data_IF_854768074875
#
_entry.id   IF_854768074875
#
_cell.length_a   1.000
_cell.length_b   1.000
_cell.length_c   1.000
_cell.angle_alpha   90.00
_cell.angle_beta   90.00
_cell.angle_gamma   90.00
#
_symmetry.space_group_name_H-M   'P 1'
#
loop_
_entity.id
_entity.type
_entity.pdbx_description
1 polymer ?
#
# COMPACT_ATOMS: atom_id res chain seq x y z
N UNK A 1 -17.38 12.89 -5.64
CA UNK A 1 -16.37 12.03 -6.18
C UNK A 1 -15.39 12.18 -4.74
N UNK A 2 -14.91 13.61 -5.28
CA UNK A 2 -13.26 13.43 -4.43
C UNK A 2 -13.73 13.73 -2.75
N UNK A 3 -14.73 14.38 -2.81
CA UNK A 3 -15.18 14.77 -1.58
C UNK A 3 -15.48 13.12 -0.58
N UNK A 4 -16.94 12.56 -1.61
CA UNK A 4 -17.43 11.46 -1.01
C UNK A 4 -16.28 10.48 -0.55
N UNK A 5 -15.06 10.31 -1.48
CA UNK A 5 -14.09 9.67 -1.02
C UNK A 5 -13.51 10.24 0.20
N UNK A 6 -13.26 11.18 0.34
CA UNK A 6 -12.62 11.97 1.82
C UNK A 6 -13.29 11.47 2.68
N UNK A 7 -14.73 11.50 2.65
CA UNK A 7 -15.49 11.15 3.84
C UNK A 7 -15.23 10.05 4.21
N UNK A 8 -15.52 9.25 3.01
CA UNK A 8 -15.43 7.49 3.36
C UNK A 8 -14.18 7.16 4.04
N UNK A 9 -13.02 7.89 3.37
CA UNK A 9 -11.26 7.69 3.98
C UNK A 9 -11.23 8.51 5.64
N UNK A 10 -11.73 9.70 5.49
CA UNK A 10 -12.23 9.88 7.32
C UNK A 10 -12.55 8.97 8.14
N UNK A 11 -14.08 8.57 7.41
CA UNK A 11 -13.97 7.59 8.22
C UNK A 11 -13.83 6.62 8.68
N UNK A 12 -12.87 5.49 7.90
CA UNK A 12 -11.37 4.20 7.67
C UNK A 12 -10.92 5.30 8.68
N UNK A 13 -10.21 5.56 8.43
CA UNK A 13 -8.98 6.35 9.57
C UNK A 13 -9.09 6.13 11.03
N UNK A 14 -10.07 6.70 11.04
CA UNK A 14 -11.42 7.13 12.82
C UNK A 14 -11.29 5.53 13.00
N UNK A 15 -12.04 4.74 12.35
CA UNK A 15 -12.11 3.10 12.81
C UNK A 15 -10.71 2.81 13.40
N UNK A 16 -9.57 2.83 12.76
CA UNK A 16 -8.28 2.55 13.21
C UNK A 16 -7.76 3.75 13.99
N UNK A 17 -8.39 4.25 14.59
CA UNK A 17 -7.60 5.07 15.08
C UNK A 17 -6.21 6.13 14.87
N UNK A 18 -6.48 6.76 13.58
CA UNK A 18 -5.92 7.35 13.28
C UNK A 18 -6.79 8.60 12.85
N UNK A 19 -6.71 9.46 14.10
CA UNK A 19 -7.15 11.39 14.30
C UNK A 19 -6.31 12.29 13.34
N UNK A 20 -6.90 13.30 12.67
CA UNK A 20 -6.33 14.30 11.72
C UNK A 20 -7.26 14.51 10.79
N UNK A 21 -6.86 15.83 9.95
CA UNK A 21 -7.48 16.02 8.79
C UNK A 21 -6.33 15.98 7.29
N UNK A 22 -7.70 15.31 6.76
CA UNK A 22 -7.10 14.71 5.53
C UNK A 22 -6.51 16.06 4.55
N UNK A 23 -5.52 15.88 3.91
CA UNK A 23 -4.79 16.95 3.55
C UNK A 23 -4.84 16.00 2.04
N UNK A 24 -4.14 17.39 0.61
CA UNK A 24 -3.31 16.69 -0.42
C UNK A 24 -4.16 15.32 -1.16
N UNK A 25 -5.63 15.17 -1.13
CA UNK A 25 -5.85 13.87 -1.55
C UNK A 25 -5.56 14.06 -3.49
N UNK A 26 -4.78 13.20 -3.45
CA UNK A 26 -4.32 13.21 -4.60
C UNK A 26 -4.30 11.92 -5.83
N UNK A 27 -4.82 11.23 -6.90
CA UNK A 27 -4.34 10.37 -7.86
C UNK A 27 -3.30 9.93 -8.28
N UNK A 28 -2.93 9.04 -8.05
CA UNK A 28 -1.30 8.49 -8.48
C UNK A 28 -1.61 7.95 -10.10
N UNK A 29 -1.21 8.40 -11.28
CA UNK A 29 -1.36 7.84 -12.33
C UNK A 29 0.25 6.43 -12.70
N UNK A 30 -0.75 5.18 -12.94
CA UNK A 30 0.11 4.09 -13.31
C UNK A 30 0.19 3.19 -12.89
N UNK A 31 -1.46 2.74 -12.53
CA UNK A 31 -1.92 1.51 -12.04
C UNK A 31 -2.61 0.78 -13.34
N UNK A 32 -2.76 -0.25 -13.78
CA UNK A 32 -3.34 -0.51 -14.96
C UNK A 32 -4.74 -1.28 -14.44
N UNK A 33 -4.24 -1.57 -13.05
CA UNK A 33 -6.03 -2.63 -12.73
C UNK A 33 -6.24 -1.97 -11.42
N UNK A 34 -5.85 -0.96 -10.71
CA UNK A 34 -6.02 -0.95 -9.52
C UNK A 34 -6.37 0.96 -9.09
N UNK A 35 -6.86 1.51 -8.95
CA UNK A 35 -7.29 3.20 -8.23
C UNK A 35 -5.93 3.08 -7.16
N UNK A 36 -5.23 4.22 -7.39
CA UNK A 36 -3.99 4.52 -6.15
C UNK A 36 -3.96 6.31 -6.16
N UNK A 37 -4.36 6.34 -4.47
CA UNK A 37 -4.42 7.64 -4.22
C UNK A 37 -3.54 8.01 -3.01
N UNK A 38 -2.63 9.39 -2.62
CA UNK A 38 -1.97 9.76 -2.27
C UNK A 38 -2.55 10.76 -1.46
N UNK A 39 -2.71 10.64 0.20
CA UNK A 39 -3.11 11.56 0.83
C UNK A 39 -2.30 11.72 2.18
N UNK A 40 -2.49 12.99 2.64
CA UNK A 40 -1.59 13.27 3.50
C UNK A 40 -2.54 13.26 4.76
N UNK A 41 -2.34 13.05 6.39
CA UNK A 41 -3.40 13.27 7.19
C UNK A 41 -2.38 14.41 8.56
N UNK A 42 -3.36 15.42 8.57
CA UNK A 42 -2.30 16.57 9.98
C UNK A 42 -3.03 16.20 10.68
N UNK A 43 -2.32 15.93 11.87
CA UNK A 43 -2.70 15.60 13.36
C UNK A 43 -2.14 16.15 14.12
N UNK A 44 -2.49 17.85 14.56
CA UNK A 44 -1.61 18.47 15.56
C UNK A 44 -0.56 19.21 14.45
N UNK A 45 0.57 19.15 15.29
CA UNK A 45 1.28 19.22 13.95
C UNK A 45 2.48 18.30 13.19
N UNK A 46 2.32 17.17 13.32
CA UNK A 46 2.29 15.90 12.75
C UNK A 46 1.93 16.04 11.74
N UNK A 47 2.24 15.48 9.83
CA UNK A 47 2.08 15.19 8.58
C UNK A 47 2.83 14.35 8.72
N UNK A 48 1.39 13.47 8.60
CA UNK A 48 1.96 11.93 7.92
C UNK A 48 1.18 11.75 6.53
N UNK A 49 2.03 10.91 6.24
CA UNK A 49 1.68 10.34 4.76
C UNK A 49 0.77 8.53 4.51
N UNK A 50 0.10 8.91 3.58
CA UNK A 50 -0.61 7.57 3.22
C UNK A 50 -0.88 7.46 2.14
N UNK A 51 -1.27 5.78 1.50
CA UNK A 51 -1.68 5.61 0.04
C UNK A 51 -3.14 4.70 0.09
N UNK A 52 -3.89 5.26 -0.68
CA UNK A 52 -4.84 4.18 -0.72
C UNK A 52 -5.31 3.18 -1.74
N UNK A 53 -5.18 1.99 -2.14
CA UNK A 53 -5.44 1.32 -2.93
C UNK A 53 -6.33 0.49 -3.25
N UNK A 54 -7.38 1.03 -4.38
CA UNK A 54 -8.30 0.29 -4.38
C UNK A 54 -8.72 -0.35 -5.86
N UNK A 55 -9.38 -1.36 -5.28
CA UNK A 55 -10.31 -2.03 -6.55
C UNK A 55 -10.90 -1.53 -7.70
N UNK A 56 -10.72 -1.66 -9.00
CA UNK A 56 -10.86 -0.91 -9.69
C UNK A 56 -12.10 -1.55 -10.25
N UNK A 57 -12.98 -2.72 -9.79
CA UNK A 57 -14.35 -3.19 -9.53
C UNK A 57 -13.95 -3.61 -11.43
N UNK A 58 -13.10 -3.94 -12.07
CA UNK A 58 -12.67 -4.56 -12.89
C UNK A 58 -12.21 -5.96 -12.87
N UNK A 59 -12.51 -6.88 -12.25
CA UNK A 59 -11.61 -8.35 -11.75
C UNK A 59 -11.39 -9.20 -12.92
N UNK A 60 -10.38 -9.62 -13.09
CA UNK A 60 -10.75 -11.40 -14.11
C UNK A 60 -10.81 -11.91 -12.92
N UNK A 61 -11.25 -13.40 -13.36
CA UNK A 61 -10.88 -14.83 -12.97
C UNK A 61 -10.15 -14.95 -12.06
N UNK A 62 -9.12 -14.58 -12.22
CA UNK A 62 -7.59 -14.92 -11.63
C UNK A 62 -7.48 -13.72 -10.71
N UNK A 63 -8.24 -12.70 -10.39
CA UNK A 63 -7.54 -11.32 -9.43
C UNK A 63 -8.39 -11.87 -8.29
N UNK A 64 -7.28 -11.40 -7.15
CA UNK A 64 -7.08 -11.46 -5.96
C UNK A 64 -7.76 -9.88 -5.64
N UNK A 65 -8.63 -10.31 -4.55
CA UNK A 65 -9.34 -9.09 -4.31
C UNK A 65 -8.63 -8.07 -3.38
N UNK A 66 -8.43 -6.69 -3.27
CA UNK A 66 -7.52 -6.05 -2.77
C UNK A 66 -7.38 -5.63 -1.44
N UNK A 67 -8.71 -6.30 -0.61
CA UNK A 67 -8.45 -6.35 0.53
C UNK A 67 -7.58 -7.49 1.40
N UNK A 68 -8.23 -8.89 0.09
CA UNK A 68 -6.95 -10.05 0.50
C UNK A 68 -5.63 -9.85 0.09
N UNK A 69 -5.15 -9.03 -0.59
CA UNK A 69 -4.08 -8.44 -0.93
C UNK A 69 -3.13 -7.50 0.36
N UNK A 70 -4.32 -7.16 1.20
CA UNK A 70 -4.25 -6.62 2.40
C UNK A 70 -3.50 -7.11 3.21
N UNK A 71 -4.12 -8.76 3.39
CA UNK A 71 -4.30 -9.63 4.11
C UNK A 71 -2.56 -10.09 3.78
N UNK A 72 -2.33 -10.20 3.33
CA UNK A 72 -1.32 -10.60 2.65
C UNK A 72 0.12 -10.37 2.92
N UNK A 73 0.22 -9.03 3.08
CA UNK A 73 0.91 -7.81 2.86
C UNK A 73 0.90 -8.11 4.47
N UNK A 74 0.04 -8.04 5.30
CA UNK A 74 -0.09 -8.10 6.67
C UNK A 74 0.38 -9.56 6.95
N UNK A 75 0.84 -10.57 7.02
CA UNK A 75 1.27 -11.71 6.94
C UNK A 75 2.66 -11.91 6.50
N UNK A 76 3.15 -11.32 5.47
CA UNK A 76 4.45 -10.98 4.94
C UNK A 76 5.62 -10.11 6.15
N UNK A 77 4.43 -9.29 6.79
CA UNK A 77 4.78 -8.13 7.56
C UNK A 77 5.42 -9.04 8.86
N UNK A 78 4.71 -10.00 9.62
CA UNK A 78 4.81 -10.70 10.25
C UNK A 78 6.26 -11.02 10.60
N UNK A 79 7.16 -11.64 9.65
CA UNK A 79 8.26 -12.12 9.14
C UNK A 79 9.33 -11.23 9.01
N UNK A 80 9.22 -9.76 9.39
CA UNK A 80 9.80 -8.74 9.03
C UNK A 80 10.12 -8.50 7.32
N UNK A 81 9.37 -8.73 6.35
CA UNK A 81 9.59 -8.67 5.73
C UNK A 81 9.07 -7.26 4.75
N UNK A 82 10.39 -6.90 4.08
CA UNK A 82 10.18 -5.42 3.78
C UNK A 82 9.07 -4.87 2.97
N UNK A 83 7.98 -4.51 3.73
CA UNK A 83 6.63 -4.21 3.10
C UNK A 83 6.06 -2.87 3.76
N UNK A 84 5.11 -2.47 2.94
CA UNK A 84 4.37 -1.21 3.57
C UNK A 84 4.06 -1.57 4.84
N UNK A 85 3.60 -0.69 5.55
CA UNK A 85 2.37 -1.01 6.91
C UNK A 85 1.21 -0.54 6.48
N UNK A 86 0.47 -1.91 6.64
CA UNK A 86 -1.23 -1.77 6.12
C UNK A 86 -1.67 -1.05 7.38
N UNK A 87 -2.65 0.07 7.48
CA UNK A 87 -3.02 0.69 8.87
C UNK A 87 -4.86 0.21 8.69
N UNK A 88 -5.62 0.08 7.46
CA UNK A 88 -6.66 -0.47 7.63
C UNK A 88 -6.93 -1.02 6.07
N UNK A 89 -7.95 -1.95 6.29
CA UNK A 89 -8.23 -2.68 5.47
C UNK A 89 -9.96 -2.25 5.00
N UNK A 90 -10.55 -2.21 3.88
CA UNK A 90 -11.82 -2.18 3.27
C UNK A 90 -12.51 -3.48 2.47
N UNK A 91 -13.54 -4.16 3.09
CA UNK A 91 -13.88 -4.60 2.00
C UNK A 91 -15.45 -4.28 0.87
N UNK A 92 -15.96 -4.94 0.08
CA UNK A 92 -16.35 -4.40 -1.14
C UNK A 92 -18.15 -3.76 -0.55
N UNK A 93 -18.92 -4.08 0.62
CA UNK A 93 -19.63 -3.44 1.23
C UNK A 93 -19.63 -2.72 1.81
N UNK A 94 -18.61 -1.85 2.38
CA UNK A 94 -17.86 -0.89 3.02
C UNK A 94 -17.73 0.26 2.02
N UNK A 95 -17.42 1.80 2.95
CA UNK A 95 -18.00 2.88 2.39
C UNK A 95 -17.17 3.07 0.73
N UNK A 96 -15.75 2.84 1.15
CA UNK A 96 -14.48 2.40 0.63
C UNK A 96 -14.45 1.82 -1.06
N UNK A 97 -15.61 0.67 -0.34
CA UNK A 97 -15.44 -0.71 -1.16
C UNK A 97 -14.31 -1.69 -1.13
N UNK A 98 -13.71 -2.51 -1.88
CA UNK A 98 -12.31 -2.96 -1.90
C UNK A 98 -10.78 -2.82 -2.02
N UNK A 99 -10.40 -2.35 -0.55
CA UNK A 99 -9.59 -1.58 -0.77
C UNK A 99 -8.93 -1.71 0.60
N UNK A 100 -7.42 -1.14 0.36
CA UNK A 100 -6.43 -0.98 2.39
C UNK A 100 -5.95 0.81 1.77
N UNK A 101 -5.63 1.25 2.94
CA UNK A 101 -4.93 2.23 3.54
C UNK A 101 -3.43 1.16 4.43
N UNK A 102 -2.36 1.90 3.24
CA UNK A 102 -0.81 2.09 3.84
C UNK A 102 0.13 2.99 3.95
N UNK A 103 1.18 2.95 5.03
CA UNK A 103 1.95 3.99 5.12
C UNK A 103 2.88 4.35 4.12
N UNK A 104 2.78 5.61 3.54
CA UNK A 104 3.43 5.88 2.49
C UNK A 104 4.98 5.87 2.36
N UNK A 105 5.63 4.77 1.80
CA UNK A 105 6.59 4.95 1.76
C UNK A 105 7.44 5.56 0.20
N UNK A 106 8.42 6.32 0.95
CA UNK A 106 9.33 7.36 -0.51
C UNK A 106 10.12 6.45 -0.71
N UNK A 107 10.12 6.45 -2.12
CA UNK A 107 10.77 5.31 -2.97
C UNK A 107 10.99 6.56 -4.44
N UNK A 108 12.18 5.99 -5.05
CA UNK A 108 12.60 6.27 -6.68
C UNK A 108 11.67 4.85 -7.25
N UNK A 109 11.13 4.83 -8.41
CA UNK A 109 10.34 4.01 -9.20
C UNK A 109 11.36 4.23 -10.44
N UNK A 110 11.64 5.32 -11.05
CA UNK A 110 12.15 5.30 -12.72
C UNK A 110 13.52 4.69 -13.07
N UNK A 111 13.34 3.04 -13.45
CA UNK A 111 14.58 2.18 -13.18
C UNK A 111 15.73 3.43 -14.48
N UNK A 112 15.80 4.03 -15.19
CA UNK A 112 16.83 4.78 -15.72
C UNK A 112 17.47 6.07 -14.49
N UNK A 113 16.87 6.84 -13.48
CA UNK A 113 17.61 7.21 -12.05
C UNK A 113 18.37 6.27 -11.73
N UNK A 114 17.50 5.08 -11.25
CA UNK A 114 18.11 3.99 -9.78
C UNK A 114 19.49 3.89 -10.60
N UNK A 115 19.38 3.52 -12.20
CA UNK A 115 20.53 2.35 -12.49
C UNK A 115 21.52 3.22 -13.32
N UNK A 116 21.47 5.28 -13.32
CA UNK A 116 22.28 6.09 -13.70
C UNK A 116 22.87 7.08 -12.49
N UNK A 117 22.02 7.48 -11.80
CA UNK A 117 22.36 8.89 -10.67
C UNK A 117 23.42 8.52 -10.05
N UNK A 118 24.09 9.28 -9.49
CA UNK A 118 25.31 8.64 -8.63
C UNK A 118 24.66 8.30 -6.66
N UNK A 119 23.53 8.82 -6.24
CA UNK A 119 23.08 8.83 -5.72
C UNK A 119 22.98 6.62 -5.24
N UNK A 120 23.06 6.69 -6.44
CA UNK A 120 22.54 4.86 -6.17
C UNK A 120 23.68 4.06 -6.72
N UNK A 121 24.77 4.34 -6.84
CA UNK A 121 26.11 3.82 -7.30
C UNK A 121 26.52 2.85 -5.56
N UNK A 122 26.48 3.26 -4.48
CA UNK A 122 26.66 2.11 -4.03
C UNK A 122 25.35 1.20 -3.19
N UNK A 123 24.19 1.60 -3.93
CA UNK A 123 23.14 0.25 -3.64
C UNK A 123 22.94 -0.50 -4.96
N UNK A 124 23.55 -0.15 -6.06
CA UNK A 124 23.54 -1.09 -7.18
C UNK A 124 23.99 -2.86 -7.18
N UNK A 125 25.13 -2.70 -6.47
CA UNK A 125 25.43 -3.64 -6.44
C UNK A 125 24.88 -5.15 -5.64
N UNK A 126 24.19 -4.34 -4.57
CA UNK A 126 23.62 -4.71 -3.52
C UNK A 126 22.15 -5.42 -3.69
N UNK A 127 21.63 -4.83 -5.16
CA UNK A 127 20.15 -4.63 -5.27
C UNK A 127 19.60 -6.15 -5.49
N UNK A 128 20.39 -6.87 -6.31
CA UNK A 128 20.43 -8.38 -6.08
C UNK A 128 20.09 -9.16 -5.54
N UNK A 129 20.82 -8.96 -4.49
CA UNK A 129 21.16 -9.34 -3.54
C UNK A 129 19.89 -8.91 -2.47
N UNK A 130 19.36 -7.95 -2.11
CA UNK A 130 18.50 -7.59 -1.13
C UNK A 130 16.90 -8.00 -1.81
N UNK A 131 16.89 -8.08 -3.13
CA UNK A 131 15.78 -8.61 -3.57
C UNK A 131 15.78 -9.95 -3.50
N UNK A 132 16.70 -11.13 -3.35
CA UNK A 132 16.59 -12.24 -3.19
C UNK A 132 16.57 -12.38 -1.70
N UNK A 133 16.95 -11.75 -0.31
CA UNK A 133 16.74 -11.89 0.50
C UNK A 133 14.90 -11.72 0.72
N UNK A 134 14.54 -10.17 0.28
CA UNK A 134 13.25 -10.44 0.67
C UNK A 134 12.03 -11.58 -0.06
N UNK A 135 12.66 -11.99 -1.15
CA UNK A 135 11.50 -12.85 -1.85
C UNK A 135 12.00 -13.98 -1.15
N UNK A 136 12.84 -14.36 -0.21
CA UNK A 136 13.55 -15.55 0.50
C UNK A 136 12.41 -15.46 1.43
N UNK A 137 12.26 -14.45 2.24
CA UNK A 137 11.25 -13.83 3.63
C UNK A 137 10.28 -14.32 2.97
N UNK A 138 9.86 -13.81 1.97
CA UNK A 138 8.15 -14.13 1.15
C UNK A 138 7.62 -15.11 1.54
N UNK A 139 8.72 -16.38 0.61
CA UNK A 139 8.42 -17.81 0.63
C UNK A 139 8.84 -18.56 2.24
N UNK A 140 9.20 -17.67 3.00
CA UNK A 140 8.43 -18.24 4.57
C UNK A 140 7.20 -18.08 5.31
N UNK A 141 6.34 -17.38 4.32
CA UNK A 141 4.96 -17.55 4.62
C UNK A 141 4.22 -18.90 4.53
N UNK A 142 4.12 -18.89 5.87
CA UNK A 142 3.23 -20.48 6.01
C UNK A 142 1.60 -20.56 5.72
N UNK A 143 1.40 -21.42 4.46
CA UNK A 143 0.67 -21.41 3.28
C UNK A 143 -0.52 -21.55 4.01
N UNK A 144 -0.83 -22.43 4.94
CA UNK A 144 -1.51 -22.46 6.04
C UNK A 144 -2.63 -21.12 6.39
N UNK A 145 -1.62 -20.13 6.59
CA UNK A 145 -1.97 -19.20 7.48
C UNK A 145 -3.16 -18.24 5.86
N UNK A 146 -2.76 -18.41 5.01
CA UNK A 146 -3.44 -17.66 3.08
C UNK A 146 -4.95 -18.70 3.33
N UNK A 147 -5.71 -18.99 3.43
CA UNK A 147 -7.41 -19.49 3.84
C UNK A 147 -7.73 -18.67 2.63
N UNK A 148 -7.56 -17.57 2.66
CA UNK A 148 -8.29 -16.43 2.54
C UNK A 148 -7.72 -16.28 0.57
N UNK A 149 -7.09 -16.90 -0.30
CA UNK A 149 -6.54 -17.57 -1.22
C UNK A 149 -6.56 -18.03 -2.15
#
# INVERSE_FOLDING_TARGET
MTEELSIALQNKLSEANIEGKILNLVPLTGGASKEIWKFEVQDSDEIKQYILRKGSGIEGPLAIKTSDEALLQQEVKKINAPVPEIVAVSSLDEELGDSYIMKFVERESIPRKVLRDNEYKDVLPLLAFQCGESIAKIHEVEVNNLHYL
#
